data_IF_378377177661
#
_entry.id   IF_378377177661
#
_cell.length_a   1.000
_cell.length_b   1.000
_cell.length_c   1.000
_cell.angle_alpha   90.00
_cell.angle_beta   90.00
_cell.angle_gamma   90.00
#
_symmetry.space_group_name_H-M   'P 1'
#
loop_
_entity.id
_entity.type
_entity.pdbx_description
1 polymer ?
#
# COMPACT_ATOMS: atom_id res chain seq x y z
N UNK A 1 37.73 -2.30 -29.62
CA UNK A 1 35.90 -2.33 -30.14
C UNK A 1 35.51 -3.48 -30.02
N UNK A 2 36.09 -5.12 -29.55
CA UNK A 2 35.53 -5.47 -28.97
C UNK A 2 34.85 -5.38 -27.94
N UNK A 3 35.95 -4.86 -26.85
CA UNK A 3 35.53 -4.86 -25.32
C UNK A 3 34.29 -3.94 -24.98
N UNK A 4 34.00 -3.17 -26.11
CA UNK A 4 32.93 -2.02 -25.87
C UNK A 4 32.06 -2.57 -26.31
N UNK A 5 31.42 -3.52 -26.83
CA UNK A 5 30.51 -4.13 -27.51
C UNK A 5 30.06 -5.27 -26.33
N UNK A 6 30.96 -5.92 -25.22
CA UNK A 6 30.63 -6.81 -24.28
C UNK A 6 30.10 -5.41 -22.91
N UNK A 7 30.51 -4.70 -22.88
CA UNK A 7 30.24 -4.02 -21.96
C UNK A 7 28.90 -3.24 -21.94
N UNK A 8 28.58 -2.96 -22.99
CA UNK A 8 26.87 -2.45 -23.43
C UNK A 8 26.15 -4.10 -23.89
N UNK A 9 26.47 -4.97 -24.44
CA UNK A 9 26.00 -6.24 -23.64
C UNK A 9 25.04 -6.39 -21.96
N UNK A 10 26.64 -6.57 -21.40
CA UNK A 10 26.00 -6.74 -20.27
C UNK A 10 25.43 -6.17 -19.61
N UNK A 11 25.32 -4.50 -19.63
CA UNK A 11 24.43 -3.35 -19.73
C UNK A 11 23.39 -3.57 -19.90
N UNK A 12 22.97 -4.21 -21.34
CA UNK A 12 21.47 -4.34 -21.56
C UNK A 12 21.20 -5.35 -20.72
N UNK A 13 21.70 -6.25 -20.50
CA UNK A 13 20.95 -7.58 -19.52
C UNK A 13 20.94 -7.13 -18.30
N UNK A 14 21.78 -6.29 -17.80
CA UNK A 14 21.19 -5.71 -15.97
C UNK A 14 19.92 -5.09 -16.27
N UNK A 15 19.41 -4.27 -17.09
CA UNK A 15 18.27 -3.59 -17.34
C UNK A 15 17.77 -4.08 -17.60
N UNK A 16 17.62 -4.92 -18.54
CA UNK A 16 16.45 -6.22 -19.06
C UNK A 16 15.95 -6.46 -17.66
N UNK A 17 16.98 -7.12 -16.80
CA UNK A 17 16.81 -8.32 -15.54
C UNK A 17 16.57 -7.41 -14.26
N UNK A 18 16.36 -5.59 -14.32
CA UNK A 18 16.20 -4.72 -13.46
C UNK A 18 14.53 -4.87 -14.08
N UNK A 19 14.59 -4.26 -15.16
CA UNK A 19 13.24 -4.28 -15.70
C UNK A 19 12.32 -5.30 -14.95
N UNK A 20 12.25 -6.41 -15.52
CA UNK A 20 11.79 -7.79 -14.92
C UNK A 20 11.39 -7.57 -13.57
N UNK A 21 12.39 -7.56 -12.52
CA UNK A 21 11.63 -6.90 -11.10
C UNK A 21 11.03 -5.75 -10.73
N UNK A 22 11.16 -4.84 -11.56
CA UNK A 22 10.51 -3.62 -10.71
C UNK A 22 8.75 -4.16 -11.30
N UNK A 23 8.75 -4.94 -12.39
CA UNK A 23 7.46 -5.28 -13.24
C UNK A 23 6.75 -6.22 -12.14
N UNK A 24 7.75 -6.92 -11.67
CA UNK A 24 7.41 -7.60 -10.41
C UNK A 24 6.62 -7.33 -9.27
N UNK A 25 7.35 -6.84 -8.66
CA UNK A 25 7.61 -5.48 -7.96
C UNK A 25 5.78 -5.15 -8.31
N UNK A 26 5.69 -4.25 -8.87
CA UNK A 26 4.52 -3.17 -8.94
C UNK A 26 3.73 -4.24 -9.42
N UNK A 27 3.13 -5.59 -9.85
CA UNK A 27 2.31 -6.61 -9.89
C UNK A 27 1.87 -6.92 -8.88
N UNK A 28 2.63 -6.85 -7.44
CA UNK A 28 2.19 -7.41 -6.35
C UNK A 28 1.51 -6.56 -5.23
N UNK A 29 2.17 -4.75 -5.46
CA UNK A 29 2.00 -3.86 -5.36
C UNK A 29 0.29 -3.58 -5.29
N UNK A 30 -0.22 -4.19 -7.07
CA UNK A 30 -1.40 -4.42 -7.36
C UNK A 30 -2.31 -5.32 -6.55
N UNK A 31 -1.53 -6.40 -6.35
CA UNK A 31 -2.31 -7.66 -5.92
C UNK A 31 -2.83 -7.35 -4.37
N UNK A 32 -1.66 -6.82 -3.78
CA UNK A 32 -1.93 -6.10 -2.48
C UNK A 32 -2.92 -5.26 -2.23
N UNK A 33 -2.88 -4.01 -2.98
CA UNK A 33 -3.69 -3.00 -3.07
C UNK A 33 -5.64 -3.51 -3.27
N UNK A 34 -5.25 -4.48 -4.63
CA UNK A 34 -6.77 -5.42 -4.74
C UNK A 34 -7.26 -5.95 -3.34
N UNK A 35 -6.65 -6.66 -2.61
CA UNK A 35 -6.80 -7.01 -1.02
C UNK A 35 -7.51 -6.03 -0.55
N UNK A 36 -7.26 -4.66 -0.52
CA UNK A 36 -7.97 -3.50 0.53
C UNK A 36 -6.65 -3.25 1.22
N UNK A 37 -5.34 -4.08 1.56
CA UNK A 37 -4.85 -3.77 2.46
C UNK A 37 -4.14 -1.68 2.77
N UNK A 38 -4.23 -1.06 3.44
CA UNK A 38 -3.80 0.04 3.75
C UNK A 38 -2.30 0.39 3.22
N UNK A 39 -1.93 1.38 2.87
CA UNK A 39 -0.48 1.60 2.18
C UNK A 39 0.08 1.44 2.98
N UNK A 40 0.58 1.57 4.33
CA UNK A 40 1.59 1.50 5.29
C UNK A 40 1.63 -0.08 5.64
N UNK A 41 0.35 -1.39 5.59
CA UNK A 41 0.65 -2.74 5.37
C UNK A 41 1.69 -3.39 4.12
N UNK A 42 0.61 -2.38 3.06
CA UNK A 42 1.59 -2.27 1.55
C UNK A 42 3.45 -2.92 1.64
N UNK A 43 3.58 -1.60 2.12
CA UNK A 43 5.19 -0.88 2.59
C UNK A 43 5.33 -2.34 3.44
N UNK A 44 5.36 -2.86 4.40
CA UNK A 44 5.11 -3.79 5.56
C UNK A 44 5.58 -4.99 4.84
N UNK A 45 4.72 -5.24 3.91
CA UNK A 45 4.67 -6.74 3.25
C UNK A 45 5.70 -6.95 2.43
N UNK A 46 6.03 -5.41 1.49
CA UNK A 46 7.17 -5.76 0.45
C UNK A 46 8.42 -5.86 1.01
N UNK A 47 8.48 -5.26 2.42
CA UNK A 47 9.80 -4.98 3.26
C UNK A 47 9.85 -6.64 3.96
N UNK A 48 8.91 -6.93 4.01
CA UNK A 48 9.11 -8.42 5.04
C UNK A 48 9.43 -9.57 4.23
N UNK A 49 8.71 -9.35 3.55
CA UNK A 49 8.72 -10.74 2.00
C UNK A 49 9.48 -10.76 1.04
N UNK A 50 10.24 -9.36 0.54
CA UNK A 50 10.76 -9.73 -0.10
C UNK A 50 12.19 -8.77 -0.18
N UNK A 51 12.51 -7.89 0.69
CA UNK A 51 13.06 -7.32 1.05
C UNK A 51 13.19 -5.83 0.41
N UNK A 52 11.66 -5.44 -0.29
CA UNK A 52 11.82 -4.39 -0.50
C UNK A 52 11.46 -3.06 -0.17
N UNK A 53 12.43 -1.99 0.30
CA UNK A 53 11.89 -0.69 0.83
C UNK A 53 11.26 -0.10 -0.15
N UNK A 54 10.62 0.55 0.25
CA UNK A 54 9.08 1.44 -0.67
C UNK A 54 8.58 2.40 0.50
N UNK A 55 8.94 3.86 0.32
CA UNK A 55 7.90 4.87 0.38
C UNK A 55 6.39 4.85 0.42
N UNK A 56 6.01 5.31 1.36
CA UNK A 56 4.31 5.33 0.85
C UNK A 56 3.90 6.58 -0.26
N UNK A 57 4.89 7.72 -0.37
CA UNK A 57 4.86 8.53 -1.93
C UNK A 57 5.30 7.37 -2.79
N UNK A 58 5.93 6.65 -2.68
CA UNK A 58 6.93 6.22 -4.08
C UNK A 58 5.71 5.01 -4.43
N UNK A 59 5.38 4.23 -3.06
CA UNK A 59 3.66 3.28 -3.27
C UNK A 59 2.76 3.93 -3.86
N UNK A 60 2.29 5.31 -3.54
CA UNK A 60 0.99 6.08 -3.94
C UNK A 60 1.30 6.32 -5.96
N UNK A 61 3.06 7.16 -6.03
CA UNK A 61 3.26 7.06 -7.33
C UNK A 61 2.97 5.83 -8.41
N UNK A 62 3.07 4.91 -7.81
CA UNK A 62 2.94 3.47 -8.48
C UNK A 62 1.20 3.29 -8.63
N UNK A 63 1.03 3.49 -8.23
CA UNK A 63 -0.83 2.43 -7.82
C UNK A 63 -1.47 3.91 -8.50
N UNK A 64 -0.90 5.52 -8.86
CA UNK A 64 -1.53 6.32 -9.88
C UNK A 64 -1.02 5.95 -10.98
N UNK A 65 0.04 5.86 -11.60
CA UNK A 65 0.84 5.49 -12.96
C UNK A 65 -0.35 4.31 -13.12
N UNK A 66 -0.47 3.22 -12.53
CA UNK A 66 -1.30 1.90 -12.69
C UNK A 66 -3.01 2.54 -12.60
N UNK A 67 -3.42 3.26 -12.43
CA UNK A 67 -4.95 3.85 -12.11
C UNK A 67 -5.85 3.51 -11.16
N UNK A 68 -4.96 2.71 -9.91
CA UNK A 68 -5.89 2.43 -9.14
C UNK A 68 -5.24 3.08 -7.82
N UNK A 69 -6.77 4.10 -8.05
CA UNK A 69 -6.98 4.87 -6.80
C UNK A 69 -8.59 4.40 -6.02
N UNK A 70 -8.20 4.55 -4.33
CA UNK A 70 -9.10 4.53 -3.98
C UNK A 70 -10.51 5.15 -4.13
N UNK A 71 -11.10 4.72 -5.01
CA UNK A 71 -12.58 6.48 -5.01
C UNK A 71 -13.15 6.11 -4.26
N UNK A 72 -13.62 7.40 -3.47
CA UNK A 72 -14.24 7.70 -2.41
C UNK A 72 -15.76 7.43 -2.82
N UNK A 73 -16.27 5.95 -2.71
CA UNK A 73 -17.60 5.72 -2.55
C UNK A 73 -17.23 4.89 -1.11
N UNK A 74 -18.36 5.63 -0.68
CA UNK A 74 -18.19 5.35 0.60
C UNK A 74 -18.96 3.99 1.15
N UNK A 75 -19.52 3.26 0.16
CA UNK A 75 -20.49 1.89 0.04
C UNK A 75 -19.72 1.04 0.17
N UNK A 76 -18.69 0.92 -0.61
CA UNK A 76 -17.46 -0.55 -0.27
C UNK A 76 -16.29 -0.49 0.08
N UNK A 77 -16.31 0.57 1.55
CA UNK A 77 -15.18 -0.23 2.26
C UNK A 77 -15.39 -1.22 3.52
N UNK A 78 -14.82 -2.35 3.36
CA UNK A 78 -14.31 -3.56 4.06
C UNK A 78 -13.52 -2.82 5.20
N UNK A 79 -13.28 -1.46 5.12
CA UNK A 79 -12.22 -0.62 6.48
C UNK A 79 -13.06 0.04 7.37
N UNK A 80 -14.89 -0.13 7.10
CA UNK A 80 -15.78 -0.22 8.18
C UNK A 80 -15.69 -1.23 9.27
N UNK A 81 -15.37 -2.69 8.50
CA UNK A 81 -15.21 -3.42 9.78
C UNK A 81 -14.02 -3.37 10.86
N UNK A 82 -12.93 -3.35 9.95
CA UNK A 82 -11.77 -3.50 10.51
C UNK A 82 -11.35 -1.95 11.46
N UNK A 83 -12.05 -0.62 11.30
CA UNK A 83 -12.45 0.39 12.39
C UNK A 83 -13.03 -0.15 13.50
N UNK A 84 -14.61 -0.76 13.02
CA UNK A 84 -14.93 -1.38 14.40
C UNK A 84 -14.74 -2.52 15.25
N UNK A 85 -13.38 -3.04 14.86
CA UNK A 85 -12.39 -4.23 15.17
C UNK A 85 -11.73 -3.57 15.87
N UNK A 86 -11.13 -2.56 15.63
CA UNK A 86 -10.14 -1.75 16.08
C UNK A 86 -10.47 -1.04 17.02
N UNK A 87 -11.66 -0.77 17.22
CA UNK A 87 -12.17 0.70 18.04
C UNK A 87 -12.77 -0.66 19.27
N UNK A 88 -13.23 -1.78 19.12
CA UNK A 88 -13.76 -3.17 19.80
C UNK A 88 -13.02 -3.55 20.72
N UNK A 89 -11.16 -3.92 20.51
CA UNK A 89 -10.21 -3.93 20.67
C UNK A 89 -9.71 -3.12 21.25
N UNK A 90 -9.59 -1.36 21.33
CA UNK A 90 -8.97 -0.43 21.59
C UNK A 90 -10.30 0.81 22.86
N UNK A 91 -11.22 -0.46 22.60
CA UNK A 91 -12.50 0.14 23.24
C UNK A 91 -13.32 -0.71 24.62
N UNK A 92 -11.84 -1.41 25.08
CA UNK A 92 -12.40 -1.24 26.41
C UNK A 92 -11.51 -0.64 27.49
N UNK A 93 -12.01 0.81 28.23
CA UNK A 93 -11.42 1.80 28.82
C UNK A 93 -11.85 3.79 28.85
N UNK A 94 -12.99 3.45 28.09
CA UNK A 94 -13.81 4.63 28.70
C UNK A 94 -15.41 4.59 28.95
N UNK A 95 -15.97 4.67 29.96
CA UNK A 95 -17.52 5.30 30.63
C UNK A 95 -18.49 5.60 29.05
N UNK A 96 -19.16 5.13 28.82
CA UNK A 96 -20.39 5.37 28.65
C UNK A 96 -20.61 6.00 29.10
N UNK A 97 -22.23 7.27 29.36
CA UNK A 97 -22.59 8.65 30.05
C UNK A 97 -21.76 9.52 29.97
N UNK A 98 -22.07 10.72 28.98
CA UNK A 98 -23.43 11.31 29.22
C UNK A 98 -23.70 11.64 27.97
N UNK A 99 -25.02 10.46 27.51
CA UNK A 99 -25.67 11.38 25.81
C UNK A 99 -27.59 12.16 27.70
N UNK A 100 -27.33 13.59 26.70
CA UNK A 100 -28.82 14.03 27.30
C UNK A 100 -28.69 14.73 28.68
N UNK A 101 -28.75 15.92 28.98
CA UNK A 101 -29.25 16.80 29.49
C UNK A 101 -28.12 18.65 29.58
N UNK A 102 -28.72 19.61 29.07
CA UNK A 102 -29.96 20.16 29.29
C UNK A 102 -30.20 21.44 28.30
N UNK A 103 -31.11 21.76 27.81
CA UNK A 103 -31.80 22.57 27.70
C UNK A 103 -31.34 24.07 28.28
N UNK A 104 -31.55 25.43 27.73
CA UNK A 104 -31.70 27.00 27.69
C UNK A 104 -30.40 27.79 27.76
N UNK A 105 -30.28 28.90 27.35
CA UNK A 105 -30.20 30.40 27.23
C UNK A 105 -30.61 31.17 26.14
#
# INVERSE_FOLDING_TARGET
>A
MADANIAVSDLNNYLSFRQGIDLERDKLIERYFKLGLKYKEICLFLLSLQGIEISVRHLKRILRQRQLGRRRNPSLHSNDVYEALHEEIEGSGSSIGYRYASTTS
#
